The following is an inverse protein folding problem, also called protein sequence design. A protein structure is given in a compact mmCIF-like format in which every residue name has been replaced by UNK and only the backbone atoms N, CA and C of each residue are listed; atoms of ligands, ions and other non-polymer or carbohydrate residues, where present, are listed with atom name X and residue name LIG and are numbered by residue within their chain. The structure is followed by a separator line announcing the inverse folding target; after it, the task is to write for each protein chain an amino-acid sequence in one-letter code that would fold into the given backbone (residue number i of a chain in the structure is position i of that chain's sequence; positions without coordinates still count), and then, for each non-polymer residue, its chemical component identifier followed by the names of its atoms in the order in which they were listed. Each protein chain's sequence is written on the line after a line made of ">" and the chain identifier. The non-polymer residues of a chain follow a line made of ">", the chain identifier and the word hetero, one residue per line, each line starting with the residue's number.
data_IF_095454803979
#
_entry.id   IF_095454803979
#
_cell.length_a   1.000
_cell.length_b   1.000
_cell.length_c   1.000
_cell.angle_alpha   90.00
_cell.angle_beta   90.00
_cell.angle_gamma   90.00
#
_symmetry.space_group_name_H-M   'P 1'
#
loop_
_entity.id
_entity.type
_entity.pdbx_description
1 polymer ?
#
# COMPACT_ATOMS: atom_id res chain seq x y z
N UNK A 1 46.57 33.46 -39.65
CA UNK A 1 45.20 33.05 -40.32
C UNK A 1 44.33 31.58 -40.20
N UNK A 2 43.40 32.36 -39.61
CA UNK A 2 42.69 30.87 -38.87
C UNK A 2 40.77 30.94 -39.78
N UNK A 3 40.42 29.46 -40.20
CA UNK A 3 39.15 29.21 -40.41
C UNK A 3 38.76 28.90 -39.09
N UNK A 4 37.92 29.99 -38.70
CA UNK A 4 36.44 28.98 -37.69
C UNK A 4 35.45 28.72 -38.84
N UNK A 5 35.39 27.64 -38.44
CA UNK A 5 33.71 26.35 -39.32
C UNK A 5 32.95 26.95 -38.50
N UNK A 6 31.81 27.64 -38.45
CA UNK A 6 30.73 27.42 -37.50
C UNK A 6 29.57 26.56 -38.04
N UNK A 7 29.68 25.52 -37.39
CA UNK A 7 28.98 24.33 -37.70
C UNK A 7 27.07 24.89 -37.49
N UNK A 8 26.27 25.09 -38.35
CA UNK A 8 24.93 25.37 -37.74
C UNK A 8 24.36 24.11 -38.04
N UNK A 9 23.73 23.32 -36.88
CA UNK A 9 22.92 22.57 -36.44
C UNK A 9 21.45 23.46 -36.37
N UNK A 10 20.25 23.20 -37.18
CA UNK A 10 19.36 23.42 -37.12
C UNK A 10 18.57 23.37 -35.65
N UNK A 11 17.88 23.75 -34.82
CA UNK A 11 17.40 23.89 -33.65
C UNK A 11 15.69 23.32 -34.04
N UNK A 12 15.72 21.99 -34.34
CA UNK A 12 14.22 21.23 -34.19
C UNK A 12 13.44 21.61 -33.28
N UNK A 13 12.47 22.73 -33.41
CA UNK A 13 11.26 22.96 -32.19
C UNK A 13 10.50 21.87 -32.44
N UNK A 14 10.98 20.62 -31.46
CA UNK A 14 10.05 19.56 -31.62
C UNK A 14 8.63 20.47 -30.56
N UNK A 15 7.85 20.41 -31.47
CA UNK A 15 6.65 20.44 -30.72
C UNK A 15 5.86 19.62 -29.73
N UNK A 16 5.98 20.13 -28.89
CA UNK A 16 5.76 18.90 -27.31
C UNK A 16 3.93 19.24 -27.79
N UNK A 17 3.48 17.94 -27.94
CA UNK A 17 1.82 18.09 -28.32
C UNK A 17 1.41 18.28 -26.82
N UNK A 18 0.79 18.85 -26.34
CA UNK A 18 0.04 19.20 -25.08
C UNK A 18 -0.48 17.86 -24.48
N UNK A 19 0.15 17.50 -23.35
CA UNK A 19 0.86 16.55 -22.18
C UNK A 19 -0.94 16.28 -21.91
N UNK A 20 -1.65 15.66 -22.48
CA UNK A 20 -3.13 15.14 -21.61
C UNK A 20 -3.07 14.24 -20.86
N UNK A 21 -2.74 14.57 -19.75
CA UNK A 21 -2.94 13.51 -18.30
C UNK A 21 -3.90 12.73 -18.69
N UNK A 22 -3.44 10.92 -18.33
CA UNK A 22 -4.71 9.72 -18.30
C UNK A 22 -6.09 10.37 -17.79
N UNK A 23 -6.99 9.50 -18.18
CA UNK A 23 -8.57 9.79 -17.46
C UNK A 23 -7.81 9.08 -15.83
N UNK A 24 -8.03 9.82 -14.91
CA UNK A 24 -8.22 9.34 -13.41
C UNK A 24 -8.84 7.83 -13.49
N UNK A 25 -8.08 6.71 -13.11
CA UNK A 25 -7.98 5.27 -13.52
C UNK A 25 -8.42 4.77 -11.95
N UNK A 26 -9.91 4.38 -12.29
CA UNK A 26 -10.85 3.58 -10.57
C UNK A 26 -9.87 2.51 -10.12
N UNK A 27 -9.36 2.94 -8.93
CA UNK A 27 -8.99 2.45 -8.13
C UNK A 27 -9.18 0.73 -7.87
N UNK A 28 -8.13 -0.30 -8.05
CA UNK A 28 -9.61 -1.93 -8.44
C UNK A 28 -9.85 -1.78 -6.65
N UNK A 29 -11.28 -2.01 -7.04
CA UNK A 29 -12.00 -2.81 -5.91
C UNK A 29 -11.52 -3.87 -4.88
N UNK A 30 -11.17 -3.36 -4.14
CA UNK A 30 -10.73 -4.85 -3.12
C UNK A 30 -11.66 -6.13 -3.51
N UNK A 31 -10.50 -7.17 -3.59
CA UNK A 31 -11.05 -8.13 -4.53
C UNK A 31 -11.85 -9.29 -3.70
N UNK A 32 -12.81 -10.00 -4.06
CA UNK A 32 -13.78 -11.10 -3.21
C UNK A 32 -13.04 -11.70 -1.94
N UNK A 33 -13.82 -11.66 -0.68
CA UNK A 33 -13.28 -12.09 0.53
C UNK A 33 -13.30 -13.55 0.71
N UNK A 34 -11.84 -14.30 0.21
CA UNK A 34 -12.08 -15.66 -0.06
C UNK A 34 -12.35 -16.39 1.86
N UNK A 35 -13.13 -16.29 1.86
CA UNK A 35 -13.50 -17.04 3.17
C UNK A 35 -12.55 -18.54 3.52
N UNK A 36 -12.55 -18.57 4.42
CA UNK A 36 -11.67 -20.43 4.42
C UNK A 36 -13.10 -21.31 4.64
N UNK A 37 -13.84 -21.00 3.31
CA UNK A 37 -14.82 -22.47 3.33
C UNK A 37 -14.50 -23.71 3.21
N UNK A 38 -13.53 -24.44 3.06
CA UNK A 38 -13.19 -25.40 3.63
C UNK A 38 -12.95 -25.73 4.98
N UNK A 39 -12.47 -25.18 5.59
CA UNK A 39 -12.45 -25.65 7.39
C UNK A 39 -13.30 -25.71 7.81
N UNK A 40 -14.16 -24.69 7.63
CA UNK A 40 -15.63 -24.25 8.75
C UNK A 40 -16.96 -25.28 7.54
N UNK A 41 -16.58 -25.95 6.43
CA UNK A 41 -17.68 -26.77 5.76
C UNK A 41 -18.11 -27.91 6.63
N UNK A 42 -17.41 -28.45 7.01
CA UNK A 42 -17.45 -29.96 7.43
C UNK A 42 -17.74 -30.21 9.25
N UNK A 43 -17.51 -28.67 9.83
CA UNK A 43 -18.07 -28.80 11.25
C UNK A 43 -19.76 -28.66 11.37
N UNK A 44 -19.76 -28.93 12.97
CA UNK A 44 -21.48 -28.67 12.96
C UNK A 44 -21.87 -26.77 13.17
N UNK A 45 -23.07 -26.87 13.18
CA UNK A 45 -23.61 -25.57 13.35
C UNK A 45 -23.09 -24.36 14.27
N UNK A 46 -23.39 -25.25 15.46
CA UNK A 46 -22.69 -24.39 16.90
C UNK A 46 -20.94 -24.47 16.50
N UNK A 47 -20.22 -25.49 16.10
CA UNK A 47 -18.76 -24.62 16.04
C UNK A 47 -18.61 -23.86 14.89
N UNK A 48 -19.11 -23.90 14.00
CA UNK A 48 -19.06 -22.61 13.28
C UNK A 48 -19.19 -21.40 13.44
N UNK A 49 -20.48 -21.09 14.46
CA UNK A 49 -21.04 -19.94 15.34
C UNK A 49 -19.60 -19.74 16.22
N UNK A 50 -19.15 -20.27 16.95
CA UNK A 50 -17.84 -20.13 17.68
C UNK A 50 -16.97 -19.51 17.11
N UNK A 51 -16.23 -20.34 15.30
CA UNK A 51 -15.58 -19.71 14.48
C UNK A 51 -15.76 -18.54 14.42
N UNK A 52 -17.15 -17.41 13.87
CA UNK A 52 -16.93 -16.43 13.65
C UNK A 52 -17.02 -15.64 15.09
N UNK A 53 -17.38 -16.14 16.19
CA UNK A 53 -17.36 -15.01 17.56
C UNK A 53 -15.99 -14.85 17.40
N UNK A 54 -15.33 -15.90 17.76
CA UNK A 54 -13.80 -15.72 18.29
C UNK A 54 -13.07 -14.73 16.85
N UNK A 55 -13.21 -14.63 16.26
CA UNK A 55 -12.75 -13.77 15.07
C UNK A 55 -13.22 -12.51 15.43
N UNK A 56 -14.37 -12.07 15.78
CA UNK A 56 -15.39 -11.03 16.01
C UNK A 56 -14.75 -9.91 17.90
N UNK A 57 -14.31 -11.25 17.96
CA UNK A 57 -13.50 -10.65 19.32
C UNK A 57 -13.00 -9.80 19.23
N UNK A 58 -12.47 -8.44 20.14
CA UNK A 58 -11.11 -7.40 20.44
C UNK A 58 -9.97 -7.89 21.02
N UNK A 59 -9.88 -8.82 20.45
CA UNK A 59 -8.57 -9.39 20.94
C UNK A 59 -7.24 -9.19 20.05
N UNK A 60 -6.19 -9.42 20.97
CA UNK A 60 -4.68 -9.44 19.88
C UNK A 60 -4.62 -10.64 19.07
N UNK A 61 -4.38 -10.35 17.14
CA UNK A 61 -4.19 -11.16 16.46
C UNK A 61 -3.68 -12.62 16.73
N UNK A 62 -2.32 -12.64 18.32
CA UNK A 62 -2.05 -13.56 18.85
C UNK A 62 -3.14 -14.52 19.06
N UNK A 63 -3.84 -13.88 19.76
CA UNK A 63 -4.99 -14.46 20.85
C UNK A 63 -5.63 -14.94 20.00
N UNK A 64 -6.37 -14.04 18.98
CA UNK A 64 -7.13 -15.07 17.82
C UNK A 64 -6.82 -16.53 17.43
N UNK A 65 -5.45 -16.17 17.04
CA UNK A 65 -4.91 -17.79 16.50
C UNK A 65 -5.07 -18.54 17.51
N UNK A 66 -4.36 -18.28 18.95
CA UNK A 66 -4.35 -19.11 20.25
C UNK A 66 -6.14 -19.66 20.15
N UNK A 67 -7.10 -19.27 20.04
CA UNK A 67 -7.88 -19.48 20.27
C UNK A 67 -8.90 -20.47 19.11
N UNK A 68 -8.49 -19.77 17.77
CA UNK A 68 -8.70 -20.52 17.21
C UNK A 68 -8.06 -21.61 16.64
N UNK A 69 -6.79 -22.11 17.22
CA UNK A 69 -5.93 -23.38 17.39
C UNK A 69 -6.56 -24.46 18.03
N UNK A 70 -7.11 -23.76 19.29
CA UNK A 70 -8.14 -24.54 20.56
C UNK A 70 -9.24 -24.87 19.72
N UNK A 71 -9.84 -23.71 19.16
CA UNK A 71 -10.59 -24.55 19.14
C UNK A 71 -11.30 -25.37 17.42
N UNK A 72 -9.88 -25.30 16.94
CA UNK A 72 -9.82 -26.40 15.60
C UNK A 72 -9.13 -28.20 16.52
N UNK A 73 -8.68 -27.86 17.99
CA UNK A 73 -8.67 -29.26 18.32
C UNK A 73 -9.85 -29.78 18.93
N UNK A 74 -10.65 -28.91 19.59
CA UNK A 74 -11.75 -29.58 20.43
C UNK A 74 -12.71 -29.57 19.32
N UNK A 75 -12.95 -29.56 17.79
CA UNK A 75 -13.46 -29.84 16.88
C UNK A 75 -12.72 -31.02 16.16
N UNK A 76 -11.65 -31.24 16.26
CA UNK A 76 -10.94 -32.89 15.92
C UNK A 76 -10.43 -32.01 14.12
N UNK A 77 -10.47 -30.84 14.22
CA UNK A 77 -9.58 -30.53 13.25
C UNK A 77 -8.17 -29.80 12.90
N UNK A 78 -7.57 -30.34 14.24
CA UNK A 78 -5.86 -29.56 13.75
C UNK A 78 -5.13 -29.76 13.14
N UNK A 79 -4.99 -30.81 12.15
CA UNK A 79 -4.76 -31.43 10.99
C UNK A 79 -4.95 -30.13 9.77
N UNK A 80 -6.12 -30.06 9.84
CA UNK A 80 -6.40 -29.08 8.92
C UNK A 80 -6.41 -27.40 8.74
N UNK A 81 -6.39 -27.17 10.37
CA UNK A 81 -6.48 -25.87 10.40
C UNK A 81 -4.83 -25.43 10.37
N UNK A 82 -4.09 -26.25 11.05
CA UNK A 82 -2.36 -25.89 11.03
C UNK A 82 -2.01 -25.59 9.46
N UNK A 83 -2.53 -26.70 7.96
CA UNK A 83 -2.20 -27.13 7.03
C UNK A 83 -2.86 -25.86 6.37
N UNK A 84 -4.38 -25.15 6.88
CA UNK A 84 -5.12 -23.51 6.20
C UNK A 84 -3.77 -22.77 6.52
N UNK A 85 -3.44 -22.63 7.97
CA UNK A 85 -2.62 -21.37 8.31
C UNK A 85 -1.21 -21.54 7.70
N UNK A 86 -0.85 -22.58 7.37
CA UNK A 86 0.40 -22.78 6.59
C UNK A 86 0.39 -21.82 5.26
N UNK A 87 -0.65 -22.59 4.48
CA UNK A 87 -1.06 -22.49 2.94
C UNK A 87 -1.43 -20.73 3.29
N UNK A 88 -1.97 -20.17 4.17
CA UNK A 88 -2.30 -18.75 4.31
C UNK A 88 -1.27 -17.78 4.14
N UNK A 89 -0.11 -18.21 5.17
CA UNK A 89 1.25 -17.03 5.32
C UNK A 89 2.07 -17.65 3.90
N UNK A 90 2.08 -18.59 3.56
CA UNK A 90 2.51 -18.83 2.48
C UNK A 90 2.12 -18.45 1.17
N UNK A 91 1.01 -18.48 1.13
CA UNK A 91 0.60 -17.76 -0.09
C UNK A 91 0.80 -15.76 -0.11
N UNK A 92 0.80 -15.38 1.64
CA UNK A 92 1.25 -14.07 1.73
C UNK A 92 2.32 -13.58 1.08
N UNK A 93 3.52 -14.84 1.76
CA UNK A 93 4.60 -14.38 1.75
C UNK A 93 5.18 -14.29 -0.33
N UNK A 94 4.85 -15.29 -0.84
CA UNK A 94 4.31 -14.95 -2.34
C UNK A 94 4.30 -14.17 -2.79
N UNK A 95 2.53 -13.74 -2.45
CA UNK A 95 2.20 -12.33 -2.78
C UNK A 95 2.62 -10.99 -2.63
N UNK A 96 3.64 -11.18 -1.72
CA UNK A 96 4.67 -10.22 -1.03
C UNK A 96 5.64 -10.34 -1.61
N UNK A 97 5.97 -10.97 -2.03
CA UNK A 97 7.80 -11.56 -2.77
C UNK A 97 7.53 -11.13 -4.37
N UNK A 98 6.13 -11.35 -4.89
CA UNK A 98 6.09 -11.16 -6.25
C UNK A 98 5.74 -9.78 -6.63
N UNK A 99 5.19 -8.80 -5.75
CA UNK A 99 4.42 -7.70 -5.91
C UNK A 99 5.88 -6.42 -5.63
N UNK A 100 6.38 -6.65 -4.46
CA UNK A 100 8.31 -6.00 -4.46
C UNK A 100 8.79 -5.93 -5.38
N UNK A 101 8.96 -7.18 -6.38
CA UNK A 101 9.49 -6.80 -7.56
C UNK A 101 9.14 -5.94 -8.37
N UNK A 102 7.60 -5.58 -8.46
CA UNK A 102 7.11 -4.64 -9.23
C UNK A 102 7.13 -3.39 -8.73
N UNK A 103 7.42 -3.26 -7.67
CA UNK A 103 6.87 -1.73 -6.86
C UNK A 103 7.92 -1.07 -6.52
N UNK A 104 8.45 0.19 -6.93
CA UNK A 104 9.27 1.09 -6.93
C UNK A 104 9.39 2.14 -6.28
N UNK A 105 10.20 3.14 -5.64
CA UNK A 105 10.04 4.48 -4.61
C UNK A 105 8.97 4.32 -3.74
N UNK A 106 7.93 5.57 -3.60
CA UNK A 106 6.58 5.51 -2.67
C UNK A 106 6.03 4.16 -2.63
N UNK A 107 5.71 3.60 -3.83
CA UNK A 107 4.77 3.04 -3.94
C UNK A 107 5.52 1.46 -3.37
N UNK A 108 6.48 1.25 -3.30
CA UNK A 108 7.06 -0.32 -2.35
C UNK A 108 7.00 0.41 -1.36
N UNK A 109 7.56 1.86 -0.68
CA UNK A 109 7.69 1.55 0.71
C UNK A 109 5.96 1.85 1.39
N UNK A 110 5.21 2.54 0.72
CA UNK A 110 3.42 2.11 1.15
C UNK A 110 3.73 0.82 1.05
N UNK A 111 3.87 0.12 0.56
CA UNK A 111 3.30 -1.60 0.44
C UNK A 111 3.79 -2.47 1.72
N UNK A 112 5.45 -2.16 1.48
CA UNK A 112 6.16 -2.21 3.02
C UNK A 112 5.46 -2.21 4.41
N UNK A 113 5.63 -0.99 4.33
CA UNK A 113 4.72 0.02 5.79
C UNK A 113 3.70 -1.33 6.01
N UNK A 114 2.37 -1.11 4.76
CA UNK A 114 1.37 -2.34 4.89
C UNK A 114 1.52 -3.59 5.27
N UNK A 115 2.77 -4.00 4.86
CA UNK A 115 3.05 -5.70 5.03
C UNK A 115 3.36 -5.39 6.44
N UNK A 116 3.85 -4.13 7.15
CA UNK A 116 4.80 -4.36 8.56
C UNK A 116 3.41 -4.67 9.46
N UNK A 117 2.75 -3.86 9.14
CA UNK A 117 1.42 -3.81 10.25
C UNK A 117 0.31 -4.74 10.15
N UNK A 118 0.26 -5.97 8.78
CA UNK A 118 0.00 -7.07 8.60
C UNK A 118 0.47 -7.83 9.37
N UNK A 119 1.46 -7.96 9.74
CA UNK A 119 2.89 -8.69 10.50
C UNK A 119 2.87 -8.78 12.11
N UNK A 120 2.09 -7.33 12.11
CA UNK A 120 2.35 -7.29 13.76
C UNK A 120 1.42 -8.33 14.55
N UNK A 121 1.58 -8.89 14.94
CA UNK A 121 0.53 -10.01 15.46
C UNK A 121 -0.09 -9.16 16.92
N UNK A 122 0.47 -8.58 17.81
CA UNK A 122 0.53 -7.55 19.09
C UNK A 122 -0.71 -6.70 18.98
N UNK A 123 -1.25 -6.37 17.70
CA UNK A 123 -2.15 -5.36 17.58
C UNK A 123 -3.50 -6.33 17.09
N UNK A 124 -4.97 -5.76 17.61
CA UNK A 124 -5.90 -6.13 17.59
C UNK A 124 -6.61 -6.34 15.70
N UNK A 125 -7.23 -6.97 15.34
CA UNK A 125 -7.85 -7.15 14.05
C UNK A 125 -8.35 -5.40 13.13
N UNK A 126 -8.97 -5.16 14.59
CA UNK A 126 -9.34 -3.27 14.43
C UNK A 126 -7.95 -2.20 14.38
N UNK A 127 -7.65 -2.44 15.21
CA UNK A 127 -5.96 -1.56 15.24
C UNK A 127 -5.52 -1.90 13.97
N UNK A 128 -5.04 -2.93 13.54
CA UNK A 128 -4.19 -3.65 11.83
C UNK A 128 -5.25 -2.19 10.71
N UNK A 129 -6.44 -2.65 11.00
CA UNK A 129 -8.08 -2.17 10.18
C UNK A 129 -7.39 0.07 10.14
N UNK A 130 -7.43 0.39 10.88
CA UNK A 130 -7.26 1.68 11.86
C UNK A 130 -6.03 2.49 11.12
N UNK A 131 -5.34 1.23 11.08
CA UNK A 131 -3.36 2.12 10.80
C UNK A 131 -3.46 1.50 9.39
N UNK A 132 -3.93 0.79 8.68
CA UNK A 132 -3.81 0.78 7.32
C UNK A 132 -4.57 1.62 6.74
N UNK A 133 -5.79 2.09 7.07
CA UNK A 133 -6.57 2.99 6.94
C UNK A 133 -5.99 4.20 6.76
N UNK A 134 -5.77 4.50 7.83
CA UNK A 134 -4.96 6.52 8.19
C UNK A 134 -3.51 6.18 7.14
N UNK A 135 -2.98 5.17 7.55
CA UNK A 135 -1.76 5.15 6.44
C UNK A 135 -2.26 5.83 4.78
N UNK A 136 -3.43 4.67 4.45
CA UNK A 136 -3.62 5.27 3.04
C UNK A 136 -4.29 6.45 2.44
N UNK A 137 -5.14 7.26 3.91
CA UNK A 137 -5.75 7.99 3.74
C UNK A 137 -4.89 9.17 3.41
N UNK A 138 -3.57 9.12 4.32
CA UNK A 138 -2.73 10.09 4.32
C UNK A 138 -1.88 10.14 2.85
N UNK A 139 -1.71 9.21 2.26
CA UNK A 139 -0.91 8.80 0.99
C UNK A 139 -1.38 9.42 -0.29
N UNK A 140 -1.02 10.02 -1.22
CA UNK A 140 -1.57 10.38 -2.45
C UNK A 140 -2.36 9.23 -2.99
N UNK A 141 -3.57 10.06 -3.76
CA UNK A 141 -5.03 9.20 -4.42
C UNK A 141 -4.31 8.29 -5.04
N UNK A 142 -3.31 9.10 -6.71
CA UNK A 142 -2.98 7.74 -7.55
C UNK A 142 -1.91 6.61 -6.89
N UNK A 143 -0.94 7.19 -5.88
CA UNK A 143 -0.11 6.00 -4.95
C UNK A 143 -0.72 5.23 -4.59
N UNK A 144 -2.14 5.23 -3.91
CA UNK A 144 -2.95 4.32 -3.18
C UNK A 144 -3.53 3.65 -4.22
N UNK A 145 -4.32 4.08 -5.42
CA UNK A 145 -4.60 2.95 -6.30
C UNK A 145 -3.71 2.33 -6.96
N UNK A 146 -2.29 2.80 -6.63
CA UNK A 146 -1.00 1.51 -7.71
C UNK A 146 -0.76 0.42 -6.52
N UNK A 147 -1.07 0.75 -5.54
CA UNK A 147 -0.52 -0.03 -3.95
C UNK A 147 -1.61 -1.35 -3.84
N UNK A 148 -1.28 -2.71 -4.00
CA UNK A 148 -2.39 -3.61 -3.32
C UNK A 148 -2.22 -3.72 -2.06
N UNK A 149 -3.93 -3.67 -1.16
CA UNK A 149 -3.42 -3.88 -0.14
C UNK A 149 -3.07 -5.78 0.05
N UNK A 150 -2.24 -6.24 0.73
CA UNK A 150 -2.23 -8.04 1.47
C UNK A 150 -3.30 -8.23 2.02
N UNK A 151 -3.83 -9.52 1.71
CA UNK A 151 -4.53 -10.29 2.44
C UNK A 151 -4.12 -10.21 4.03
N UNK A 152 -4.86 -10.27 4.95
CA UNK A 152 -5.42 -10.40 6.55
C UNK A 152 -4.60 -11.83 6.85
N UNK A 153 -3.56 -11.94 7.95
CA UNK A 153 -2.92 -13.47 8.77
C UNK A 153 -4.25 -13.98 9.25
N UNK A 154 -5.21 -13.22 9.58
CA UNK A 154 -6.27 -13.41 10.66
C UNK A 154 -7.24 -13.74 9.47
N UNK A 155 -8.25 -15.02 9.20
CA UNK A 155 -8.85 -15.20 8.03
C UNK A 155 -10.59 -14.78 8.74
N UNK A 156 -11.10 -14.15 7.40
CA UNK A 156 -12.67 -13.32 7.93
C UNK A 156 -12.58 -12.24 7.69
N UNK A 157 -14.02 -11.51 7.43
CA UNK A 157 -14.25 -10.33 6.43
C UNK A 157 -13.29 -9.19 7.49
N UNK A 158 -12.48 -7.92 7.21
CA UNK A 158 -12.10 -6.97 7.59
C UNK A 158 -13.72 -6.60 8.90
N UNK A 159 -12.98 -6.03 10.19
CA UNK A 159 -13.66 -5.96 10.97
C UNK A 159 -14.58 -4.31 10.71
N UNK A 160 -15.91 -4.77 10.97
CA UNK A 160 -16.51 -3.19 11.00
C UNK A 160 -16.28 -2.21 10.96
N UNK A 161 -16.53 -1.09 10.24
CA UNK A 161 -16.02 0.42 9.64
C UNK A 161 -14.84 0.27 9.41
N UNK A 162 -13.76 -0.60 9.07
CA UNK A 162 -12.70 -0.83 8.69
C UNK A 162 -12.25 0.16 7.44
N UNK A 163 -13.15 -0.63 6.17
CA UNK A 163 -13.09 0.49 5.02
C UNK A 163 -14.82 0.94 4.94
N UNK A 164 -14.85 2.45 5.11
CA UNK A 164 -15.86 2.63 4.72
C UNK A 164 -16.50 2.33 3.35
N UNK A 165 -17.60 1.90 3.25
CA UNK A 165 -17.71 2.13 1.30
C UNK A 165 -17.12 3.46 0.98
N UNK A 166 -16.64 3.82 -0.10
CA UNK A 166 -16.02 4.60 -1.17
C UNK A 166 -17.61 4.93 -1.61
N UNK A 167 -18.16 5.35 -0.73
CA UNK A 167 -19.16 6.16 -1.10
C UNK A 167 -18.66 7.36 -1.93
N UNK A 168 -18.74 7.23 -3.36
CA UNK A 168 -18.38 8.35 -4.16
C UNK A 168 -17.34 9.03 -3.27
N UNK A 169 -16.52 9.25 -3.01
CA UNK A 169 -15.54 10.70 -3.50
C UNK A 169 -16.46 11.37 -4.34
N UNK A 170 -17.14 12.32 -3.60
CA UNK A 170 -17.59 13.43 -4.19
C UNK A 170 -17.38 14.13 -5.44
N UNK A 171 -18.03 13.35 -6.50
CA UNK A 171 -17.03 14.06 -7.75
C UNK A 171 -16.79 15.21 -7.70
N UNK A 172 -15.53 15.71 -7.60
CA UNK A 172 -14.83 17.07 -6.96
C UNK A 172 -15.64 17.79 -8.12
N UNK A 173 -16.77 19.25 -8.04
CA UNK A 173 -17.60 19.65 -8.92
C UNK A 173 -16.80 19.37 -10.46
N UNK A 174 -18.01 19.42 -11.46
CA UNK A 174 -17.24 19.98 -13.21
C UNK A 174 -17.06 21.03 -13.09
N UNK A 175 -15.40 20.89 -13.07
CA UNK A 175 -14.54 22.17 -13.12
C UNK A 175 -14.63 22.73 -14.44
N UNK A 176 -15.87 23.08 -14.65
CA UNK A 176 -16.02 24.20 -15.74
C UNK A 176 -14.11 25.05 -15.62
N UNK A 177 -13.27 24.31 -16.69
CA UNK A 177 -11.92 24.83 -16.60
C UNK A 177 -12.28 26.21 -17.06
N UNK A 178 -11.40 27.41 -16.05
CA UNK A 178 -12.38 28.61 -16.77
C UNK A 178 -11.13 29.18 -17.73
N UNK A 179 -11.66 29.51 -19.34
CA UNK A 179 -11.05 29.75 -20.97
C UNK A 179 -9.91 30.77 -19.94
N UNK A 180 -8.71 29.79 -20.18
CA UNK A 180 -7.13 30.59 -19.64
C UNK A 180 -7.19 31.27 -21.35
N UNK A 181 -7.86 32.76 -21.21
CA UNK A 181 -7.10 33.70 -22.02
C UNK A 181 -5.99 33.75 -21.77
N UNK A 182 -4.62 33.51 -22.83
CA UNK A 182 -3.76 33.94 -23.01
C UNK A 182 -3.51 35.59 -22.54
N UNK A 183 -3.55 35.74 -22.16
CA UNK A 183 -2.68 37.35 -22.26
C UNK A 183 -1.32 37.84 -21.32
N UNK A 184 -1.00 38.02 -22.28
CA UNK A 184 0.79 38.17 -21.97
C UNK A 184 1.01 39.67 -21.19
N UNK A 185 1.74 39.57 -19.74
CA UNK A 185 2.32 40.38 -19.69
C UNK A 185 3.66 39.63 -18.86
N UNK A 186 5.28 40.55 -18.70
CA UNK A 186 6.45 40.26 -18.90
C UNK A 186 6.75 41.43 -17.36
N UNK A 187 7.51 40.04 -16.57
CA UNK A 187 7.74 41.10 -15.53
C UNK A 187 9.51 40.23 -15.21
N UNK A 188 10.37 41.15 -15.21
CA UNK A 188 11.64 40.64 -15.03
C UNK A 188 11.96 40.88 -13.65
N UNK A 189 13.13 40.35 -12.84
CA UNK A 189 13.68 40.80 -12.08
C UNK A 189 14.24 39.16 -11.04
N UNK A 190 15.51 38.46 -11.05
CA UNK A 190 16.56 38.49 -10.67
C UNK A 190 16.31 38.21 -8.71
N UNK A 191 17.39 37.53 -8.27
CA UNK A 191 18.24 37.91 -7.32
C UNK A 191 18.46 36.66 -6.83
N UNK A 192 20.14 36.32 -6.58
CA UNK A 192 21.30 35.85 -5.96
C UNK A 192 20.84 35.55 -5.02
N UNK A 193 21.29 34.38 -4.37
CA UNK A 193 21.95 33.95 -3.03
C UNK A 193 22.52 32.53 -2.91
N UNK A 194 23.49 31.86 -3.12
CA UNK A 194 24.63 32.10 -1.90
C UNK A 194 24.76 31.25 -1.12
N UNK A 195 25.16 30.36 -0.97
CA UNK A 195 26.36 29.43 -0.08
C UNK A 195 26.82 28.67 0.12
N UNK A 196 27.96 27.60 -0.32
CA UNK A 196 28.87 26.86 0.35
C UNK A 196 28.71 26.32 1.69
N UNK A 197 28.92 24.71 1.77
CA UNK A 197 29.67 24.44 2.72
C UNK A 197 29.98 22.97 2.98
N UNK A 198 31.42 22.95 2.60
CA UNK A 198 32.32 22.14 2.77
C UNK A 198 32.26 21.49 4.12
N UNK A 199 32.58 19.91 4.66
CA UNK A 199 32.75 20.07 5.79
C UNK A 199 33.54 18.42 5.00
N UNK A 200 34.95 18.35 5.61
CA UNK A 200 36.11 17.73 5.43
C UNK A 200 36.23 16.76 6.77
N UNK A 201 37.12 15.54 6.63
CA UNK A 201 37.83 14.57 7.56
C UNK A 201 36.91 14.15 9.00
N UNK A 202 37.47 13.17 9.85
CA UNK A 202 38.44 12.38 9.24
C UNK A 202 38.12 10.81 9.77
N UNK A 203 38.71 9.64 9.35
CA UNK A 203 39.89 9.03 9.87
C UNK A 203 40.00 8.43 11.58
N UNK A 204 39.06 7.13 11.77
CA UNK A 204 40.14 6.77 12.79
C UNK A 204 39.86 4.94 12.17
N UNK A 205 41.66 4.75 12.36
CA UNK A 205 41.69 3.45 11.99
C UNK A 205 41.41 2.73 13.55
N UNK A 206 40.67 1.66 14.17
CA UNK A 206 40.90 0.51 15.26
C UNK A 206 41.41 -0.56 14.71
N UNK A 207 42.77 -1.07 14.57
CA UNK A 207 43.65 -2.33 15.26
C UNK A 207 42.88 -2.38 16.62
N UNK A 208 42.24 -3.96 16.67
CA UNK A 208 43.00 -4.41 18.04
C UNK A 208 41.95 -5.96 17.65
N UNK A 209 43.39 -6.93 18.21
CA UNK A 209 43.40 -8.57 18.61
C UNK A 209 42.61 -9.53 17.58
#
# INVERSE_FOLDING_TARGET
>A
MFFFLFILFPISVLSFAPFHPPPPHKCPEFGPRQWPSALIRNVSAPARRQFFQIIQLNDTKTQIETKLAGWAKDNGLQTEYENFTQTVQQHMKTSFDNLSKWLTGPALTLFNKIWDIRQNMGITRTEECQQIHELLMNTDPELRCLVPVPQAIIPGPPPAKCFPPFNHLDSPNEVTLPSLKLEDEAILENNNSGNATTIETDEEDEDDK
#
